data_IF_742225329631
#
_entry.id   IF_742225329631
#
_cell.length_a   1.000
_cell.length_b   1.000
_cell.length_c   1.000
_cell.angle_alpha   90.00
_cell.angle_beta   90.00
_cell.angle_gamma   90.00
#
_symmetry.space_group_name_H-M   'P 1'
#
loop_
_entity.id
_entity.type
_entity.pdbx_description
1 polymer ?
#
# COMPACT_ATOMS: atom_id res chain seq x y z
N UNK A 1 6.48 -2.32 -2.93
CA UNK A 1 5.49 -1.33 -2.63
C UNK A 1 5.51 -1.08 -1.20
N UNK A 2 5.94 -2.15 0.26
CA UNK A 2 5.88 -1.44 1.68
C UNK A 2 6.98 -0.64 1.97
N UNK A 3 8.38 -0.86 1.30
CA UNK A 3 9.55 -0.22 1.32
C UNK A 3 9.48 1.30 1.32
N UNK A 4 8.99 1.55 -0.47
CA UNK A 4 8.37 2.74 -0.82
C UNK A 4 7.38 3.55 -0.01
N UNK A 5 6.42 2.65 0.82
CA UNK A 5 5.35 3.33 1.73
C UNK A 5 6.13 3.59 3.05
N UNK A 6 6.88 2.98 3.38
CA UNK A 6 7.55 2.91 4.54
C UNK A 6 8.68 4.92 4.70
N UNK A 7 9.29 4.48 3.81
CA UNK A 7 10.04 5.98 2.70
C UNK A 7 8.89 7.01 2.92
N UNK A 8 7.89 6.73 2.10
CA UNK A 8 6.95 8.23 2.02
C UNK A 8 6.50 8.50 3.47
N UNK A 9 6.24 7.67 4.21
CA UNK A 9 5.86 7.87 5.22
C UNK A 9 6.74 8.97 6.20
N UNK A 10 8.15 8.94 5.87
CA UNK A 10 8.69 10.13 5.99
C UNK A 10 9.14 9.80 7.89
N UNK A 11 8.85 8.93 8.75
CA UNK A 11 9.34 8.53 10.08
C UNK A 11 9.98 7.09 9.65
N UNK A 12 11.36 7.18 10.27
CA UNK A 12 11.97 6.06 10.72
C UNK A 12 11.46 5.93 12.00
N UNK A 13 10.49 4.87 11.86
CA UNK A 13 9.72 4.64 13.42
C UNK A 13 10.68 4.03 14.44
N UNK A 14 11.84 3.65 14.11
CA UNK A 14 12.83 3.50 15.26
C UNK A 14 13.26 4.66 15.99
N UNK A 15 14.14 5.67 15.27
CA UNK A 15 14.93 6.62 15.63
C UNK A 15 13.78 8.08 16.33
N UNK A 16 12.84 8.52 15.82
CA UNK A 16 11.68 9.05 16.05
C UNK A 16 11.13 8.91 17.24
N UNK A 17 10.85 7.13 17.38
CA UNK A 17 10.49 6.73 19.15
C UNK A 17 10.99 7.08 19.76
N UNK A 18 12.30 6.90 19.73
CA UNK A 18 12.95 6.76 20.77
C UNK A 18 13.75 8.40 21.48
N UNK A 19 13.59 9.03 20.42
CA UNK A 19 13.44 10.67 20.87
C UNK A 19 12.20 10.99 21.24
N UNK A 20 10.74 10.52 20.62
CA UNK A 20 9.65 11.02 21.56
C UNK A 20 9.33 10.25 22.50
N UNK A 21 9.89 9.28 22.28
CA UNK A 21 9.85 8.39 24.00
C UNK A 21 9.90 9.12 25.22
N UNK A 22 11.00 9.72 24.76
CA UNK A 22 12.30 10.73 26.15
C UNK A 22 11.24 11.76 26.46
N UNK A 23 10.37 12.13 25.48
CA UNK A 23 9.40 13.46 25.92
C UNK A 23 7.94 12.70 26.73
N UNK A 24 7.29 11.88 26.10
CA UNK A 24 6.41 10.79 26.84
C UNK A 24 6.79 10.70 28.25
N UNK A 25 7.86 9.61 28.31
CA UNK A 25 8.38 9.40 29.82
C UNK A 25 8.19 10.78 30.80
N UNK A 26 8.25 11.43 30.42
CA UNK A 26 8.17 13.14 31.51
C UNK A 26 7.19 13.28 31.58
N UNK A 27 5.71 12.71 30.95
CA UNK A 27 4.40 13.07 31.18
C UNK A 27 3.52 11.84 31.64
N UNK A 28 4.61 10.94 32.72
CA UNK A 28 3.24 10.63 33.14
C UNK A 28 2.26 9.42 32.64
N UNK A 29 2.59 9.02 31.21
CA UNK A 29 1.15 8.37 31.03
C UNK A 29 1.38 6.95 30.66
N UNK A 30 2.83 6.58 30.40
CA UNK A 30 3.05 5.47 30.35
C UNK A 30 2.71 4.01 29.98
N UNK A 31 1.90 3.69 31.05
CA UNK A 31 0.97 2.20 30.90
C UNK A 31 0.03 1.69 29.84
N UNK A 32 -1.10 2.70 30.19
CA UNK A 32 -1.60 3.04 29.17
C UNK A 32 -1.70 2.65 27.76
N UNK A 33 -0.19 3.68 27.18
CA UNK A 33 0.21 3.84 26.11
C UNK A 33 0.82 2.76 25.53
N UNK A 34 1.77 1.45 26.20
CA UNK A 34 2.37 0.48 26.16
C UNK A 34 1.65 -0.68 25.67
N UNK A 35 0.38 -0.90 26.67
CA UNK A 35 -0.55 -1.84 26.58
C UNK A 35 -1.82 -2.27 25.12
N UNK A 36 -1.74 -0.39 24.96
CA UNK A 36 -2.41 -0.76 23.83
C UNK A 36 -1.81 -0.63 22.58
N UNK A 37 -0.12 -0.23 22.44
CA UNK A 37 0.05 -0.58 21.67
C UNK A 37 1.02 -2.01 21.30
N UNK A 38 0.75 -2.88 22.55
CA UNK A 38 0.95 -4.10 22.54
C UNK A 38 -0.14 -4.49 22.10
N UNK A 39 -1.57 -4.19 22.90
CA UNK A 39 -2.51 -4.79 21.71
C UNK A 39 -3.14 -4.68 20.53
N UNK A 40 -2.57 -3.74 20.02
CA UNK A 40 -3.11 -3.30 18.48
C UNK A 40 -1.95 -4.08 18.02
N UNK A 41 -0.89 -4.24 18.27
CA UNK A 41 0.11 -4.94 17.83
C UNK A 41 -0.16 -6.47 17.58
N UNK A 42 -0.64 -7.25 19.01
CA UNK A 42 -1.40 -8.26 18.27
C UNK A 42 -2.29 -8.52 17.61
N UNK A 43 -3.06 -7.50 17.70
CA UNK A 43 -4.41 -7.51 16.57
C UNK A 43 -3.78 -7.45 15.22
N UNK A 44 -3.49 -6.71 15.31
CA UNK A 44 -2.75 -6.73 13.61
C UNK A 44 -1.45 -7.71 13.03
N UNK A 45 -1.07 -8.09 14.08
CA UNK A 45 -0.11 -9.96 13.64
C UNK A 45 -1.33 -10.57 13.43
N UNK A 46 -2.19 -11.08 14.35
CA UNK A 46 -2.81 -12.21 14.04
C UNK A 46 -3.66 -11.75 12.72
N UNK A 47 -4.23 -11.30 12.21
CA UNK A 47 -4.43 -10.25 10.98
C UNK A 47 -3.71 -10.59 9.96
N UNK A 48 -2.50 -10.15 9.84
CA UNK A 48 -1.49 -10.46 8.70
C UNK A 48 -0.83 -11.66 8.74
N UNK A 49 -0.96 -12.29 9.91
CA UNK A 49 -0.51 -13.58 9.74
C UNK A 49 -1.52 -14.81 9.54
N UNK A 50 -3.01 -14.14 9.25
CA UNK A 50 -4.44 -14.86 8.60
C UNK A 50 -4.19 -14.75 6.95
N UNK A 51 -3.44 -13.52 7.03
CA UNK A 51 -3.43 -13.12 5.25
C UNK A 51 -2.29 -13.62 4.68
N UNK A 52 -1.00 -13.70 5.43
CA UNK A 52 0.00 -14.22 4.86
C UNK A 52 -0.10 -16.18 4.63
N UNK A 53 -1.55 -16.51 5.38
CA UNK A 53 -1.94 -18.21 5.51
C UNK A 53 -2.43 -18.30 4.07
N UNK A 54 -3.04 -17.55 3.47
CA UNK A 54 -3.64 -17.47 2.37
C UNK A 54 -3.02 -17.81 1.10
N UNK A 55 -3.06 -18.88 0.33
CA UNK A 55 -3.99 -19.52 0.29
C UNK A 55 -3.40 -21.21 0.49
N UNK A 56 -1.69 -21.03 0.45
CA UNK A 56 -1.63 -22.55 0.98
C UNK A 56 -1.45 -23.18 2.39
N UNK A 57 -1.60 -22.57 3.52
CA UNK A 57 -1.71 -22.49 5.33
C UNK A 57 -3.01 -22.38 5.96
N UNK A 58 -3.82 -21.73 5.67
CA UNK A 58 -5.34 -21.33 6.18
C UNK A 58 -6.10 -22.46 6.95
N UNK A 59 -6.13 -23.57 6.42
CA UNK A 59 -6.34 -24.78 7.02
C UNK A 59 -5.44 -25.47 8.01
N UNK A 60 -4.26 -25.78 7.03
CA UNK A 60 -3.36 -26.74 7.84
C UNK A 60 -2.62 -26.18 8.93
N UNK A 61 -2.41 -24.80 8.87
CA UNK A 61 -1.47 -24.47 9.81
C UNK A 61 -2.17 -24.47 11.11
N UNK A 62 -3.08 -24.10 11.33
CA UNK A 62 -3.72 -24.31 12.81
C UNK A 62 -3.92 -25.18 13.66
N UNK A 63 -4.17 -26.22 12.57
CA UNK A 63 -4.21 -27.92 13.21
C UNK A 63 -2.71 -28.29 13.33
N UNK A 64 -1.74 -27.67 12.87
CA UNK A 64 -0.27 -28.30 12.74
C UNK A 64 0.01 -27.49 14.10
N UNK A 65 -0.34 -26.36 14.73
CA UNK A 65 -0.40 -25.71 15.57
C UNK A 65 -0.72 -26.29 17.05
N UNK A 66 -2.29 -26.73 16.74
CA UNK A 66 -2.57 -27.66 17.63
C UNK A 66 -2.08 -28.73 18.00
N UNK A 67 -1.57 -29.68 16.99
CA UNK A 67 -1.23 -30.94 16.79
C UNK A 67 0.54 -31.09 17.61
N UNK A 68 1.38 -29.64 17.37
CA UNK A 68 2.66 -29.49 17.40
C UNK A 68 2.56 -29.67 19.19
N UNK A 69 1.58 -28.63 20.31
CA UNK A 69 1.18 -28.66 21.21
C UNK A 69 1.26 -29.31 22.39
N UNK A 70 0.40 -30.42 21.78
CA UNK A 70 -0.43 -31.47 22.18
C UNK A 70 1.02 -32.22 23.10
N UNK A 71 2.25 -32.35 22.73
CA UNK A 71 3.29 -33.15 23.07
C UNK A 71 4.55 -32.69 22.91
N UNK A 72 4.96 -32.49 24.77
CA UNK A 72 6.17 -31.30 24.52
C UNK A 72 7.00 -31.62 24.46
N UNK A 73 7.74 -32.49 23.19
CA UNK A 73 9.34 -33.38 23.24
C UNK A 73 10.11 -31.89 22.68
N UNK A 74 11.35 -32.01 22.96
CA UNK A 74 12.42 -30.44 22.85
C UNK A 74 12.47 -30.81 21.66
N UNK A 75 12.24 -31.00 20.45
CA UNK A 75 12.13 -30.80 18.99
C UNK A 75 11.00 -29.33 18.77
N UNK A 76 9.99 -29.73 19.22
CA UNK A 76 8.90 -28.82 19.17
C UNK A 76 8.23 -27.83 20.05
N UNK A 77 9.60 -28.08 20.93
CA UNK A 77 9.92 -26.70 21.91
C UNK A 77 10.70 -25.71 21.19
N UNK A 78 12.10 -26.48 20.45
CA UNK A 78 12.95 -25.42 19.49
C UNK A 78 12.59 -24.74 18.12
N UNK A 79 11.37 -25.65 17.39
CA UNK A 79 10.50 -25.30 16.31
C UNK A 79 9.56 -23.77 17.21
N UNK A 80 9.11 -23.66 18.34
CA UNK A 80 8.29 -23.10 18.85
C UNK A 80 8.96 -21.89 19.00
N UNK A 81 10.22 -22.00 19.97
CA UNK A 81 10.87 -21.26 20.11
C UNK A 81 11.76 -19.91 18.90
N UNK A 82 11.75 -20.95 17.15
CA UNK A 82 12.50 -20.14 16.42
C UNK A 82 11.23 -19.09 15.85
N UNK A 83 9.85 -19.78 16.00
CA UNK A 83 8.83 -19.24 15.34
C UNK A 83 8.76 -17.60 16.33
N UNK A 84 8.69 -17.69 17.65
CA UNK A 84 8.91 -16.56 18.61
C UNK A 84 10.01 -15.16 17.91
N UNK A 85 11.25 -16.11 17.90
CA UNK A 85 12.26 -15.10 17.41
C UNK A 85 12.03 -14.73 15.98
N UNK A 86 11.62 -15.51 14.89
CA UNK A 86 11.33 -14.85 14.05
C UNK A 86 10.10 -14.14 13.63
N UNK A 87 9.22 -14.09 14.59
CA UNK A 87 7.67 -13.43 14.76
C UNK A 87 8.63 -11.87 15.42
N UNK A 88 9.82 -11.77 16.23
CA UNK A 88 9.38 -10.26 16.76
C UNK A 88 9.85 -9.07 15.72
N UNK A 89 10.25 -9.08 14.40
CA UNK A 89 10.71 -8.25 13.66
C UNK A 89 9.15 -7.94 12.74
N UNK A 90 7.98 -9.04 12.30
CA UNK A 90 6.97 -8.81 11.87
C UNK A 90 6.38 -8.12 13.33
N UNK A 91 6.14 -8.56 14.46
CA UNK A 91 5.07 -8.00 15.37
C UNK A 91 5.61 -6.55 15.31
N UNK A 92 6.69 -6.26 15.62
CA UNK A 92 7.40 -4.80 16.08
C UNK A 92 6.86 -3.95 14.77
N UNK A 93 7.13 -4.57 13.34
CA UNK A 93 6.42 -3.71 11.76
C UNK A 93 4.85 -3.77 12.10
N UNK A 94 4.48 -4.58 12.80
CA UNK A 94 2.30 -4.57 12.98
C UNK A 94 2.17 -3.29 14.14
N UNK A 95 3.07 -3.40 14.97
CA UNK A 95 2.63 -2.73 16.43
C UNK A 95 2.97 -0.98 15.46
N UNK A 96 3.39 -1.07 14.72
CA UNK A 96 4.20 0.59 13.73
C UNK A 96 3.00 0.93 12.66
N UNK A 97 2.00 -0.18 12.65
CA UNK A 97 1.14 0.43 11.70
C UNK A 97 1.44 0.24 9.76
N UNK A 98 2.86 -1.15 9.88
CA UNK A 98 3.61 -0.99 8.76
C UNK A 98 2.73 -2.43 8.32
N UNK A 99 1.58 -2.46 8.06
CA UNK A 99 0.57 -3.95 7.37
C UNK A 99 1.28 -4.11 5.81
N UNK A 100 2.16 -5.40 5.78
CA UNK A 100 2.87 -5.93 4.72
C UNK A 100 3.20 -7.34 5.46
N UNK A 101 2.68 -8.17 4.65
CA UNK A 101 2.60 -9.86 4.81
C UNK A 101 4.69 -10.04 4.23
N UNK A 102 4.85 -9.74 3.70
CA UNK A 102 6.71 -9.88 3.70
C UNK A 102 7.39 -10.00 4.74
N UNK A 103 7.17 -9.52 5.79
CA UNK A 103 7.80 -9.47 7.18
C UNK A 103 7.44 -11.15 8.17
N UNK A 104 6.17 -11.67 7.49
CA UNK A 104 6.20 -13.13 7.90
C UNK A 104 6.65 -13.95 6.96
N UNK A 105 7.70 -13.59 5.82
CA UNK A 105 7.98 -14.50 5.21
C UNK A 105 9.16 -15.69 5.78
N UNK A 106 10.01 -15.04 6.47
CA UNK A 106 10.88 -16.00 7.59
C UNK A 106 9.92 -16.81 8.35
N UNK A 107 9.12 -16.65 8.38
CA UNK A 107 8.07 -17.69 9.00
C UNK A 107 7.76 -18.90 8.09
N UNK A 108 7.82 -18.40 7.07
CA UNK A 108 7.00 -19.53 6.14
C UNK A 108 7.49 -21.41 6.04
N UNK A 109 9.36 -20.99 5.85
CA UNK A 109 9.37 -22.69 5.74
C UNK A 109 9.75 -23.26 7.30
N UNK A 110 9.33 -22.49 8.51
CA UNK A 110 8.59 -23.12 9.22
C UNK A 110 7.37 -23.60 9.63
N UNK A 111 6.04 -22.44 8.74
CA UNK A 111 4.67 -23.30 8.57
C UNK A 111 4.79 -24.46 7.44
N UNK A 112 5.73 -24.34 6.96
CA UNK A 112 6.14 -26.07 6.44
C UNK A 112 6.23 -26.94 6.98
N UNK A 113 7.52 -26.91 7.77
CA UNK A 113 7.16 -27.85 8.88
C UNK A 113 6.37 -28.39 10.00
N UNK A 114 5.70 -27.09 10.01
CA UNK A 114 4.12 -27.15 11.12
C UNK A 114 3.19 -27.72 10.54
N UNK A 115 3.11 -27.32 9.23
CA UNK A 115 2.32 -27.80 8.48
C UNK A 115 2.41 -29.93 8.16
N UNK A 116 3.45 -30.40 8.48
CA UNK A 116 3.81 -31.49 8.29
C UNK A 116 2.88 -32.27 9.46
N UNK A 117 2.59 -32.08 10.70
CA UNK A 117 2.23 -32.67 11.85
C UNK A 117 0.74 -32.85 11.18
N UNK A 118 -0.20 -32.47 10.69
CA UNK A 118 -1.57 -32.60 9.82
C UNK A 118 -1.33 -33.46 9.24
N UNK A 119 -0.41 -33.21 8.28
CA UNK A 119 -0.43 -34.14 7.25
C UNK A 119 -0.07 -35.45 7.02
N UNK A 120 1.32 -36.06 7.63
CA UNK A 120 1.59 -36.93 8.73
C UNK A 120 0.04 -37.96 9.39
N UNK A 121 -0.26 -37.09 10.28
CA UNK A 121 -1.57 -37.56 10.67
C UNK A 121 -2.83 -37.92 9.93
N UNK A 122 -2.50 -37.49 8.34
CA UNK A 122 -3.84 -38.20 7.82
C UNK A 122 -3.29 -39.24 6.81
N UNK A 123 -1.66 -38.86 6.43
CA UNK A 123 -1.12 -39.89 5.89
C UNK A 123 -0.87 -41.53 6.38
N UNK A 124 -0.66 -41.31 8.24
CA UNK A 124 -0.69 -42.52 8.53
C UNK A 124 -2.17 -43.23 8.82
N UNK A 125 -2.82 -42.51 8.55
CA UNK A 125 -4.42 -43.57 8.46
C UNK A 125 -4.75 -43.63 7.22
N UNK A 126 -4.67 -43.35 6.04
CA UNK A 126 -4.74 -43.29 4.91
C UNK A 126 -3.94 -44.80 3.86
N UNK A 127 -4.42 -45.73 3.15
CA UNK A 127 -4.17 -46.78 2.59
C UNK A 127 -3.34 -46.46 1.69
N UNK A 128 -3.63 -45.18 0.47
CA UNK A 128 -3.27 -44.99 -0.24
C UNK A 128 -2.25 -43.48 -0.34
N UNK A 129 -1.19 -43.94 0.39
CA UNK A 129 -0.33 -42.66 0.73
C UNK A 129 0.28 -41.61 -0.68
N UNK A 130 0.76 -42.22 -1.47
CA UNK A 130 1.06 -41.72 -2.91
C UNK A 130 0.06 -40.70 -2.97
N UNK A 131 -1.33 -41.64 -3.56
CA UNK A 131 -2.64 -40.18 -4.34
C UNK A 131 -2.77 -39.27 -2.90
N UNK A 132 -2.50 -39.60 -1.85
CA UNK A 132 -3.09 -38.53 -0.52
C UNK A 132 -1.69 -37.25 -1.00
N UNK A 133 -0.60 -37.04 -1.11
CA UNK A 133 0.33 -36.71 -1.15
C UNK A 133 0.08 -35.61 -2.65
N UNK A 134 -0.45 -36.44 -3.58
CA UNK A 134 -0.53 -35.94 -5.27
C UNK A 134 -1.77 -35.26 -5.31
N UNK A 135 -2.28 -35.61 -4.27
CA UNK A 135 -4.01 -34.90 -4.25
C UNK A 135 -3.80 -33.17 -3.65
N UNK A 136 -3.21 -33.21 -2.34
CA UNK A 136 -3.22 -32.87 -1.31
C UNK A 136 -1.91 -31.20 -2.20
N UNK A 137 -0.65 -31.99 -2.59
CA UNK A 137 0.11 -30.94 -3.44
C UNK A 137 -0.94 -30.06 -4.33
N UNK A 138 -1.36 -30.90 -4.98
CA UNK A 138 -2.57 -30.40 -6.46
C UNK A 138 -3.38 -29.77 -5.95
N UNK A 139 -3.86 -29.84 -5.04
CA UNK A 139 -4.98 -28.88 -4.19
C UNK A 139 -4.58 -27.53 -3.43
N UNK A 140 -3.33 -27.44 -3.73
CA UNK A 140 -2.11 -26.45 -2.78
C UNK A 140 -1.74 -25.63 -3.93
N UNK A 141 -1.42 -26.32 -4.91
CA UNK A 141 -0.98 -25.79 -6.25
C UNK A 141 -2.25 -24.64 -6.67
N UNK A 142 -3.48 -25.71 -7.07
CA UNK A 142 -4.39 -25.14 -7.71
C UNK A 142 -4.98 -23.59 -6.84
N UNK A 143 -5.05 -23.78 -5.71
CA UNK A 143 -5.85 -22.95 -4.58
C UNK A 143 -4.69 -21.67 -4.85
N UNK A 144 -3.17 -21.92 -5.10
CA UNK A 144 -2.20 -20.41 -5.28
C UNK A 144 -2.30 -19.99 -6.86
N UNK A 145 -2.80 -20.81 -7.54
CA UNK A 145 -3.39 -20.63 -9.03
C UNK A 145 -4.56 -19.63 -8.82
N UNK A 146 -5.14 -20.01 -8.47
CA UNK A 146 -6.15 -19.31 -8.37
C UNK A 146 -6.56 -18.00 -7.33
N UNK A 147 -5.38 -17.71 -6.57
CA UNK A 147 -5.55 -16.66 -5.58
C UNK A 147 -4.07 -15.72 -6.34
N UNK A 148 -2.97 -15.92 -7.09
CA UNK A 148 -2.82 -15.75 -7.74
C UNK A 148 -3.35 -14.80 -9.32
N UNK A 149 -4.28 -15.49 -9.73
CA UNK A 149 -5.24 -14.40 -10.63
C UNK A 149 -6.19 -13.47 -9.95
N UNK A 150 -6.32 -13.71 -8.46
CA UNK A 150 -7.14 -12.85 -7.68
C UNK A 150 -6.21 -11.30 -7.74
N UNK A 151 -4.92 -11.74 -7.30
CA UNK A 151 -4.23 -10.41 -7.05
C UNK A 151 -3.85 -9.67 -8.30
N UNK A 152 -3.78 -10.02 -9.37
CA UNK A 152 -3.25 -9.80 -10.59
C UNK A 152 -3.94 -8.57 -11.13
N UNK A 153 -5.41 -8.74 -11.00
CA UNK A 153 -5.84 -7.00 -11.28
C UNK A 153 -6.14 -6.01 -10.55
N UNK A 154 -5.42 -6.01 -9.18
CA UNK A 154 -5.29 -5.25 -8.70
C UNK A 154 -3.55 -4.80 -8.98
N UNK A 155 -2.96 -5.83 -9.60
CA UNK A 155 -1.71 -5.32 -10.09
C UNK A 155 -1.32 -4.68 -11.38
N UNK A 156 -2.46 -5.16 -12.46
CA UNK A 156 -2.71 -4.75 -13.19
C UNK A 156 -2.99 -3.05 -13.39
N UNK A 157 -3.82 -2.44 -12.26
CA UNK A 157 -3.94 -1.42 -12.48
C UNK A 157 -2.74 -0.47 -11.83
N UNK A 158 -2.16 -1.53 -10.91
CA UNK A 158 -0.63 -0.39 -10.00
C UNK A 158 0.06 -0.14 -11.39
N UNK A 159 0.29 -0.93 -12.03
CA UNK A 159 1.23 -0.76 -13.50
C UNK A 159 0.76 0.15 -14.16
N UNK A 160 -0.61 0.07 -15.01
CA UNK A 160 -0.96 1.35 -15.53
C UNK A 160 -0.96 2.60 -14.74
N UNK A 161 -1.36 2.44 -13.54
CA UNK A 161 -1.07 4.05 -12.89
C UNK A 161 0.55 4.56 -12.61
N UNK A 162 1.58 3.39 -12.76
CA UNK A 162 2.78 3.34 -12.92
C UNK A 162 3.59 3.96 -14.28
N UNK A 163 2.36 3.71 -15.44
CA UNK A 163 2.74 4.13 -16.58
C UNK A 163 2.37 5.40 -16.66
N UNK A 164 1.11 5.56 -16.68
CA UNK A 164 0.02 7.15 -16.45
C UNK A 164 1.03 8.05 -15.70
N UNK A 165 1.96 7.74 -14.77
CA UNK A 165 2.96 8.98 -13.96
C UNK A 165 3.66 9.48 -15.18
N UNK A 166 4.40 8.62 -16.11
CA UNK A 166 4.92 9.77 -17.18
C UNK A 166 4.13 10.35 -18.06
N UNK A 167 3.18 9.92 -18.19
CA UNK A 167 2.49 10.78 -19.06
C UNK A 167 1.36 11.87 -17.85
N UNK A 168 1.57 11.98 -16.65
CA UNK A 168 1.15 12.98 -15.97
C UNK A 168 2.52 13.81 -15.61
N UNK A 169 3.59 13.44 -15.53
CA UNK A 169 4.68 14.24 -15.65
C UNK A 169 4.84 14.68 -16.32
N UNK A 170 5.18 14.42 -17.44
CA UNK A 170 5.01 14.96 -19.14
C UNK A 170 4.34 16.41 -19.24
N UNK A 171 3.20 15.89 -19.26
CA UNK A 171 2.06 16.98 -19.43
C UNK A 171 1.40 18.10 -18.30
N UNK A 172 1.96 17.71 -17.23
CA UNK A 172 1.58 18.97 -16.04
C UNK A 172 2.74 19.40 -15.14
N UNK A 173 2.46 19.95 -14.52
CA UNK A 173 3.75 21.04 -13.24
C UNK A 173 2.59 20.55 -11.93
N UNK A 174 1.67 21.76 -11.57
CA UNK A 174 1.30 22.00 -10.56
C UNK A 174 -0.16 21.12 -10.00
N UNK A 175 -1.15 20.17 -9.62
CA UNK A 175 -1.75 19.46 -10.03
C UNK A 175 -2.15 19.03 -8.59
N UNK A 176 -3.80 18.68 -8.11
CA UNK A 176 -4.04 18.18 -6.80
C UNK A 176 -3.89 16.45 -6.73
N UNK A 177 -3.31 16.69 -5.76
CA UNK A 177 -3.40 15.16 -5.05
C UNK A 177 -4.34 13.88 -5.54
N UNK A 178 -3.46 12.79 -5.73
CA UNK A 178 -4.61 11.29 -6.47
C UNK A 178 -3.87 10.63 -5.71
N UNK A 179 -4.07 10.22 -4.07
CA UNK A 179 -2.94 9.32 -3.50
C UNK A 179 -4.39 8.04 -3.96
N UNK A 180 -3.93 6.63 -3.71
CA UNK A 180 -2.48 6.27 -3.70
C UNK A 180 -1.51 6.22 -5.23
N UNK A 181 -2.03 6.51 -6.37
CA UNK A 181 -1.85 6.54 -7.34
C UNK A 181 -0.71 7.72 -7.63
N UNK A 182 -0.65 8.93 -7.47
CA UNK A 182 0.18 10.07 -7.24
C UNK A 182 1.50 9.56 -6.68
N UNK A 183 1.77 8.41 -5.98
CA UNK A 183 2.82 8.10 -5.33
C UNK A 183 3.92 7.76 -6.65
N UNK A 184 3.35 6.99 -7.87
CA UNK A 184 4.52 6.46 -8.58
C UNK A 184 5.14 7.73 -9.47
N UNK A 185 4.64 8.76 -9.60
CA UNK A 185 5.36 10.13 -9.88
C UNK A 185 6.74 10.62 -9.65
N UNK A 186 7.19 10.00 -8.49
CA UNK A 186 8.45 10.31 -8.45
C UNK A 186 9.63 9.11 -8.96
N UNK A 187 8.70 7.83 -9.09
CA UNK A 187 9.29 6.59 -10.04
C UNK A 187 10.07 7.57 -11.47
N UNK A 188 9.36 8.80 -12.31
CA UNK A 188 10.04 9.34 -13.22
C UNK A 188 11.20 9.93 -12.88
N UNK A 189 11.13 10.62 -12.54
CA UNK A 189 12.45 10.99 -12.17
C UNK A 189 13.36 10.55 -11.96
N UNK A 190 13.46 9.19 -10.56
CA UNK A 190 14.43 7.80 -10.48
C UNK A 190 14.76 7.42 -12.06
N UNK A 191 14.15 7.34 -13.01
CA UNK A 191 14.15 6.38 -14.42
C UNK A 191 15.17 7.66 -14.82
N UNK A 192 14.93 8.80 -15.04
CA UNK A 192 16.18 9.54 -15.77
C UNK A 192 17.03 10.03 -14.89
N UNK A 193 17.59 9.56 -13.75
CA UNK A 193 19.05 9.55 -13.46
C UNK A 193 20.42 8.86 -13.85
N UNK A 194 21.27 9.46 -14.24
CA UNK A 194 22.66 8.80 -15.01
C UNK A 194 23.16 7.94 -14.32
N UNK A 195 23.38 8.67 -12.87
CA UNK A 195 24.08 7.79 -12.12
C UNK A 195 23.62 7.94 -10.12
N UNK A 196 23.74 5.96 -10.41
CA UNK A 196 23.66 5.41 -8.89
C UNK A 196 24.23 5.13 -8.11
N UNK A 197 24.53 5.20 -6.71
CA UNK A 197 23.73 6.09 -5.76
C UNK A 197 23.48 7.37 -5.50
N UNK A 198 22.33 8.44 -5.42
CA UNK A 198 21.95 9.67 -5.43
C UNK A 198 21.79 10.11 -4.09
N UNK A 199 22.13 11.30 -3.21
CA UNK A 199 21.52 11.32 -2.12
C UNK A 199 20.64 12.28 -1.99
N UNK A 200 19.48 11.60 -1.20
CA UNK A 200 17.60 12.02 -0.75
C UNK A 200 17.55 13.15 -0.93
N UNK A 201 18.67 14.48 -1.19
CA UNK A 201 18.40 15.74 -1.09
C UNK A 201 19.25 16.30 -2.12
N UNK A 202 19.77 15.39 -3.09
CA UNK A 202 20.14 15.91 -4.32
C UNK A 202 18.75 15.60 -5.78
N UNK A 203 18.13 14.51 -4.88
CA UNK A 203 16.97 14.00 -5.85
C UNK A 203 16.12 15.22 -5.80
N UNK A 204 15.81 15.43 -4.37
CA UNK A 204 14.37 15.53 -3.73
C UNK A 204 13.92 17.13 -4.25
N UNK A 205 13.12 17.38 -5.31
CA UNK A 205 12.28 18.99 -5.52
C UNK A 205 11.00 18.75 -5.43
N UNK A 206 10.76 19.58 -4.42
CA UNK A 206 9.13 19.73 -3.78
C UNK A 206 8.53 20.50 -4.53
N UNK A 207 9.15 21.57 -5.71
CA UNK A 207 8.04 21.82 -6.93
C UNK A 207 8.16 20.68 -8.16
N UNK A 208 8.54 19.88 -8.69
CA UNK A 208 8.58 19.39 -9.42
C UNK A 208 8.20 18.14 -9.03
N UNK A 209 7.04 17.36 -9.33
CA UNK A 209 6.31 16.04 -9.00
C UNK A 209 7.07 15.09 -9.41
N UNK A 210 7.81 14.93 -10.51
CA UNK A 210 8.69 13.63 -10.50
C UNK A 210 9.83 13.75 -10.01
N UNK A 211 10.38 14.55 -9.19
CA UNK A 211 11.05 14.53 -8.43
C UNK A 211 10.88 14.74 -6.65
N UNK A 212 9.77 13.73 -6.31
CA UNK A 212 9.41 14.71 -5.11
C UNK A 212 9.06 13.09 -4.51
N UNK A 213 9.71 12.64 -3.50
CA UNK A 213 9.60 11.68 -3.18
C UNK A 213 8.43 11.13 -2.05
N UNK A 214 8.22 11.98 -1.47
CA UNK A 214 6.94 12.33 -0.54
C UNK A 214 6.11 13.14 -1.44
N UNK A 215 4.93 12.46 -1.82
CA UNK A 215 3.72 13.08 -2.42
C UNK A 215 3.04 14.03 -1.16
N UNK A 216 2.97 13.80 -0.55
CA UNK A 216 2.63 14.36 0.93
C UNK A 216 2.80 16.10 0.91
N UNK A 217 4.03 15.74 0.69
CA UNK A 217 4.97 17.22 1.25
C UNK A 217 5.64 17.95 -0.18
N UNK A 218 4.95 17.13 -0.74
CA UNK A 218 5.10 17.83 -2.31
C UNK A 218 4.32 19.38 -2.63
N UNK A 219 4.55 20.27 -3.28
CA UNK A 219 4.58 21.49 -3.61
C UNK A 219 3.80 21.56 -4.98
N UNK A 220 4.19 20.87 -5.92
CA UNK A 220 3.71 20.10 -6.90
C UNK A 220 1.77 19.38 -6.82
N UNK A 221 2.02 18.87 -5.77
CA UNK A 221 0.91 18.04 -5.37
C UNK A 221 0.08 18.89 -4.04
N UNK A 222 -0.90 19.40 -5.03
CA UNK A 222 -1.78 20.25 -3.91
C UNK A 222 -3.07 19.14 -2.87
N UNK A 223 -2.94 19.09 -1.51
CA UNK A 223 -3.51 18.53 -0.88
C UNK A 223 -4.95 18.52 -1.31
N UNK A 224 -5.93 17.77 -1.55
CA UNK A 224 -7.11 17.74 -1.56
C UNK A 224 -7.55 18.22 -0.12
N UNK A 225 -8.55 19.34 0.44
CA UNK A 225 -9.18 19.38 1.56
C UNK A 225 -10.71 19.84 1.36
N UNK A 226 -11.44 19.52 2.33
CA UNK A 226 -13.19 19.07 2.09
C UNK A 226 -13.83 20.54 1.73
N UNK A 227 -13.28 20.81 0.08
CA UNK A 227 -13.98 22.37 -0.17
C UNK A 227 -14.50 22.28 -1.86
N UNK A 228 -15.32 22.97 -2.51
CA UNK A 228 -15.82 22.81 -3.63
C UNK A 228 -14.81 23.05 -4.63
N UNK A 229 -14.88 22.24 -6.01
CA UNK A 229 -13.46 22.49 -7.17
C UNK A 229 -13.63 24.22 -6.88
N UNK A 230 -14.63 25.21 -7.03
CA UNK A 230 -13.93 26.78 -7.16
C UNK A 230 -13.14 26.97 -6.37
N UNK A 231 -13.85 26.73 -4.64
CA UNK A 231 -12.62 26.92 -3.85
C UNK A 231 -11.72 26.43 -3.99
N UNK A 232 -11.15 24.85 -4.11
CA UNK A 232 -10.20 24.50 -4.40
C UNK A 232 -9.27 25.89 -5.92
N UNK A 233 -9.66 25.99 -6.51
CA UNK A 233 -9.56 26.36 -7.91
C UNK A 233 -8.77 27.91 -7.24
N UNK A 234 -9.70 28.72 -6.85
CA UNK A 234 -9.61 29.98 -6.23
C UNK A 234 -8.70 29.93 -5.17
N UNK A 235 -7.98 28.93 -4.19
CA UNK A 235 -7.47 28.94 -3.09
C UNK A 235 -5.75 28.84 -3.85
N UNK A 236 -5.83 28.13 -4.87
CA UNK A 236 -4.58 27.46 -5.36
C UNK A 236 -3.82 28.32 -6.82
N UNK A 237 -4.60 29.06 -7.02
CA UNK A 237 -4.41 29.45 -8.35
C UNK A 237 -2.54 30.45 -8.19
N UNK A 238 -2.72 30.98 -7.24
CA UNK A 238 -1.06 31.66 -6.56
C UNK A 238 -0.27 30.81 -6.41
N UNK A 239 -0.67 29.64 -6.11
CA UNK A 239 0.29 27.91 -5.73
C UNK A 239 0.45 27.95 -7.52
N UNK A 240 0.32 27.83 -8.59
CA UNK A 240 0.20 28.03 -10.22
C UNK A 240 -0.85 26.68 -10.15
N UNK A 241 -1.37 26.06 -9.65
CA UNK A 241 -1.95 25.03 -9.66
C UNK A 241 -2.68 25.43 -11.51
N UNK A 242 -2.04 24.21 -12.24
CA UNK A 242 -2.17 24.17 -13.32
C UNK A 242 -3.61 23.14 -14.32
N UNK A 243 -3.35 22.06 -13.90
CA UNK A 243 -4.43 20.78 -13.55
C UNK A 243 -5.28 20.30 -12.86
N UNK A 244 -5.95 19.38 -13.27
CA UNK A 244 -6.95 18.40 -12.54
C UNK A 244 -6.94 17.35 -12.47
N UNK A 245 -6.50 16.05 -11.71
CA UNK A 245 -6.62 14.50 -12.54
C UNK A 245 -7.24 14.41 -11.82
N UNK A 246 -8.24 13.11 -12.61
CA UNK A 246 -9.51 12.88 -11.66
C UNK A 246 -9.28 11.66 -12.72
N UNK A 247 -9.75 10.32 -11.94
CA UNK A 247 -9.94 8.79 -12.18
C UNK A 247 -11.10 7.89 -11.80
N UNK A 248 -11.35 7.00 -12.14
CA UNK A 248 -12.41 6.09 -12.07
C UNK A 248 -11.62 4.59 -10.60
N UNK A 249 -10.74 5.62 -9.62
CA UNK A 249 -10.34 4.74 -8.71
C UNK A 249 -11.08 4.08 -7.03
N UNK A 250 -11.57 2.78 -6.59
CA UNK A 250 -12.52 2.36 -6.04
C UNK A 250 -11.84 2.83 -4.57
N UNK A 251 -10.63 3.36 -4.50
CA UNK A 251 -10.65 4.48 -3.42
C UNK A 251 -11.79 5.63 -3.32
N UNK A 252 -12.04 6.15 -4.59
CA UNK A 252 -13.02 7.13 -4.67
C UNK A 252 -13.92 7.39 -3.66
N UNK A 253 -14.28 6.49 -3.02
CA UNK A 253 -15.15 6.80 -1.44
C UNK A 253 -14.34 7.82 -0.33
N UNK A 254 -13.13 7.49 -0.68
CA UNK A 254 -11.97 8.70 0.05
C UNK A 254 -12.06 10.15 -0.68
N UNK A 255 -12.18 9.59 -2.11
CA UNK A 255 -11.83 10.92 -3.10
C UNK A 255 -13.05 12.43 -2.66
N UNK A 256 -12.21 13.56 -2.72
CA UNK A 256 -13.54 14.65 -2.70
C UNK A 256 -14.62 14.56 -3.58
N UNK A 257 -15.80 15.16 -3.10
CA UNK A 257 -17.03 14.63 -3.98
C UNK A 257 -17.00 15.66 -5.16
N UNK A 258 -16.05 16.45 -5.38
CA UNK A 258 -16.29 17.58 -6.53
C UNK A 258 -15.43 16.31 -7.14
N UNK A 259 -14.23 16.11 -7.32
CA UNK A 259 -13.42 14.88 -8.48
C UNK A 259 -14.33 13.79 -8.88
N UNK A 260 -15.11 13.63 -7.84
CA UNK A 260 -16.27 12.59 -8.65
C UNK A 260 -17.32 13.32 -9.24
N UNK A 261 -17.28 14.48 -9.04
CA UNK A 261 -18.32 15.26 -10.11
C UNK A 261 -17.67 15.51 -11.57
N UNK A 262 -16.77 16.02 -11.36
CA UNK A 262 -15.95 16.21 -12.64
C UNK A 262 -15.62 15.01 -13.59
N UNK A 263 -15.46 13.78 -13.02
CA UNK A 263 -15.21 12.31 -13.55
C UNK A 263 -16.15 12.31 -14.41
N UNK A 264 -17.57 12.36 -13.80
CA UNK A 264 -18.37 11.88 -14.40
C UNK A 264 -19.22 12.85 -14.93
N UNK A 265 -19.55 14.38 -14.95
CA UNK A 265 -19.86 15.51 -15.20
C UNK A 265 -19.08 16.56 -16.27
N UNK A 266 -18.32 15.63 -17.01
CA UNK A 266 -16.91 16.86 -17.58
C UNK A 266 -17.73 17.85 -18.30
N UNK A 267 -18.69 18.04 -18.76
CA UNK A 267 -19.67 19.41 -19.68
C UNK A 267 -19.87 19.82 -18.65
N UNK A 268 -20.47 19.97 -17.41
CA UNK A 268 -20.82 21.27 -16.39
C UNK A 268 -19.72 21.58 -15.93
N UNK A 269 -18.79 21.27 -16.28
CA UNK A 269 -17.30 22.70 -16.19
C UNK A 269 -16.27 22.85 -17.25
N UNK A 270 -17.06 23.63 -17.86
CA UNK A 270 -16.22 24.56 -19.22
C UNK A 270 -14.94 25.04 -19.01
N UNK A 271 -14.41 25.58 -17.97
CA UNK A 271 -12.84 25.86 -17.67
C UNK A 271 -12.26 24.86 -17.03
N UNK A 272 -12.70 23.36 -17.66
CA UNK A 272 -12.01 22.41 -17.70
C UNK A 272 -11.34 21.54 -18.72
N UNK A 273 -11.03 21.79 -19.81
CA UNK A 273 -10.38 21.36 -20.51
C UNK A 273 -9.75 20.22 -20.82
N UNK A 274 -10.47 19.14 -21.34
CA UNK A 274 -9.49 17.52 -20.88
C UNK A 274 -8.69 17.71 -22.05
N UNK A 275 -7.23 17.17 -21.88
CA UNK A 275 -6.10 17.02 -22.50
C UNK A 275 -5.58 15.76 -22.75
N UNK A 276 -5.97 14.75 -21.53
CA UNK A 276 -5.80 13.25 -21.94
C UNK A 276 -6.84 12.37 -21.25
N UNK A 277 -7.16 11.29 -21.95
CA UNK A 277 -8.12 10.40 -21.72
C UNK A 277 -7.54 9.15 -21.63
N UNK A 278 -7.26 8.19 -20.52
CA UNK A 278 -6.32 6.49 -20.40
C UNK A 278 -7.54 5.58 -21.45
N UNK A 279 -8.44 5.89 -21.10
CA UNK A 279 -9.29 5.04 -21.98
C UNK A 279 -9.45 5.19 -23.54
N UNK A 280 -9.16 6.08 -24.07
CA UNK A 280 -8.96 6.78 -25.26
C UNK A 280 -7.74 5.51 -25.44
N UNK A 281 -6.81 5.56 -24.91
CA UNK A 281 -5.24 4.89 -25.06
C UNK A 281 -5.47 3.63 -24.98
N UNK A 282 -6.02 3.15 -24.20
CA UNK A 282 -6.33 1.80 -24.23
C UNK A 282 -6.36 0.97 -22.76
N UNK A 283 -6.38 2.06 -22.04
CA UNK A 283 -5.84 1.72 -20.37
C UNK A 283 -7.02 1.17 -19.64
N UNK A 284 -7.05 0.44 -18.56
CA UNK A 284 -8.38 -0.05 -18.19
C UNK A 284 -8.34 0.80 -16.88
N UNK A 285 -7.47 1.33 -16.19
CA UNK A 285 -7.56 2.23 -15.21
C UNK A 285 -7.88 3.28 -16.15
N UNK A 286 -8.94 4.15 -15.76
CA UNK A 286 -9.30 5.57 -16.50
C UNK A 286 -9.16 6.55 -15.46
N UNK A 287 -8.03 7.05 -15.38
CA UNK A 287 -8.15 8.61 -15.11
C UNK A 287 -7.82 9.31 -16.33
N UNK A 288 -8.07 10.93 -16.04
CA UNK A 288 -8.72 11.99 -17.19
C UNK A 288 -7.73 13.45 -16.35
N UNK A 289 -7.03 14.30 -17.51
CA UNK A 289 -5.74 15.35 -16.98
C UNK A 289 -6.86 16.42 -17.88
N UNK A 290 -7.45 17.40 -17.24
CA UNK A 290 -7.92 18.52 -17.33
C UNK A 290 -7.10 19.71 -16.75
N UNK A 291 -7.06 20.49 -18.24
CA UNK A 291 -6.12 21.54 -18.07
C UNK A 291 -7.26 22.95 -17.74
N UNK A 292 -6.60 23.63 -16.55
CA UNK A 292 -7.73 24.40 -16.00
C UNK A 292 -7.87 25.88 -17.04
N UNK A 293 -8.84 26.41 -17.83
CA UNK A 293 -8.42 27.97 -18.34
C UNK A 293 -9.33 29.06 -17.32
N UNK A 294 -8.13 29.59 -17.12
CA UNK A 294 -8.58 30.85 -15.69
C UNK A 294 -9.66 31.81 -15.97
N UNK A 295 -9.33 31.93 -18.18
CA UNK A 295 -10.13 32.92 -18.12
C UNK A 295 -11.22 32.78 -18.45
N UNK A 296 -11.52 31.52 -18.77
CA UNK A 296 -13.11 30.75 -18.87
C UNK A 296 -14.22 31.03 -17.19
N UNK A 297 -12.83 30.15 -16.26
CA UNK A 297 -13.28 30.03 -14.67
C UNK A 297 -13.46 31.76 -14.13
N UNK A 298 -12.96 32.56 -14.73
CA UNK A 298 -13.18 34.24 -13.92
C UNK A 298 -14.31 34.66 -14.66
N UNK A 299 -14.89 34.04 -15.42
CA UNK A 299 -15.76 34.83 -16.78
C UNK A 299 -17.16 33.87 -15.85
N UNK A 300 -17.28 32.70 -15.22
CA UNK A 300 -17.76 31.90 -14.62
C UNK A 300 -18.54 32.54 -13.44
N UNK A 301 -17.20 32.51 -12.21
CA UNK A 301 -17.26 32.60 -10.96
C UNK A 301 -16.99 34.34 -10.19
N UNK A 302 -16.34 35.14 -11.06
CA UNK A 302 -16.00 36.66 -10.54
C UNK A 302 -17.33 37.53 -11.30
N UNK A 303 -18.44 36.73 -11.66
CA UNK A 303 -19.14 37.90 -12.12
C UNK A 303 -20.33 38.69 -11.43
#
# INVERSE_FOLDING_TARGET
>A
MSVLRTEVTGYDSLTSKISNSQNEIERGSSSIGIYNWISEGIVNFVKMLGWAAIPSFVLILPIGFFLMWKNREPTKISITALIVIFAIPAFYGYSVKAFDTRYLFLLYPIFCIVSLYPIKKIYDRVSKKDLLLILSTSCIVLASIGFFEYQNEESQREFEAYQLSFIVAEKTKIINQYIPESGYLPIVGLTEIEEFPILRNQFNDSNDISKCLDPRKCNGLIPITNVSLEEFIKNNKESGLTHIIVDDSEHFLYRVQFLKNVFENENEFPYLIKEFDSQEEGFTYHMKIFRIDYDIFENVYDS
#
